data_IF_821418613955
#
_entry.id   IF_821418613955
#
_cell.length_a   1.000
_cell.length_b   1.000
_cell.length_c   1.000
_cell.angle_alpha   90.00
_cell.angle_beta   90.00
_cell.angle_gamma   90.00
#
_symmetry.space_group_name_H-M   'P 1'
#
loop_
_entity.id
_entity.type
_entity.pdbx_description
1 polymer ?
#
# COMPACT_ATOMS: atom_id res chain seq x y z
N UNK A 1 7.51 -6.85 -12.84
CA UNK A 1 6.53 -7.10 -14.23
C UNK A 1 5.19 -6.66 -13.37
N UNK A 2 4.65 -7.48 -12.28
CA UNK A 2 3.13 -7.41 -12.03
C UNK A 2 3.41 -6.28 -11.09
N UNK A 3 4.15 -5.88 -10.34
CA UNK A 3 4.29 -4.91 -9.17
C UNK A 3 3.79 -3.68 -10.71
N UNK A 4 4.81 -3.37 -11.70
CA UNK A 4 5.11 -2.11 -12.40
C UNK A 4 3.53 -1.58 -13.41
N UNK A 5 2.68 -2.80 -13.18
CA UNK A 5 1.47 -2.60 -13.63
C UNK A 5 0.49 -2.19 -13.08
N UNK A 6 0.77 -2.74 -11.91
CA UNK A 6 -0.28 -1.86 -10.77
C UNK A 6 0.32 -0.37 -10.58
N UNK A 7 1.23 -0.11 -10.61
CA UNK A 7 2.00 1.83 -10.86
C UNK A 7 1.80 1.86 -12.19
N UNK A 8 1.37 1.47 -12.71
CA UNK A 8 1.72 2.10 -14.20
C UNK A 8 0.75 3.32 -14.45
N UNK A 9 1.86 4.45 -14.92
CA UNK A 9 1.03 5.84 -15.28
C UNK A 9 0.19 6.17 -16.37
N UNK A 10 -0.10 5.12 -17.04
CA UNK A 10 -1.45 5.20 -18.34
C UNK A 10 -2.98 4.73 -17.65
N UNK A 11 -2.30 4.43 -16.18
CA UNK A 11 -3.74 4.36 -14.85
C UNK A 11 -4.13 5.44 -14.61
N UNK A 12 -5.16 5.81 -14.43
CA UNK A 12 -5.50 7.16 -12.90
C UNK A 12 -5.41 6.41 -11.72
N UNK A 13 -4.69 7.52 -11.36
CA UNK A 13 -4.83 7.10 -9.30
C UNK A 13 -5.50 6.79 -8.71
N UNK A 14 -6.06 5.47 -8.17
CA UNK A 14 -6.84 5.17 -7.50
C UNK A 14 -7.37 6.17 -6.34
N UNK A 15 -6.41 7.16 -5.64
CA UNK A 15 -6.48 8.21 -4.68
C UNK A 15 -7.18 9.53 -5.54
N UNK A 16 -6.48 9.95 -6.79
CA UNK A 16 -6.94 11.04 -7.71
C UNK A 16 -8.41 10.90 -8.19
N UNK A 17 -8.94 9.60 -8.40
CA UNK A 17 -10.09 8.92 -8.79
C UNK A 17 -10.97 9.63 -7.18
N UNK A 18 -10.82 8.83 -5.78
CA UNK A 18 -11.01 8.82 -5.05
C UNK A 18 -11.39 10.15 -4.50
N UNK A 19 -10.37 11.64 -4.53
CA UNK A 19 -10.69 12.81 -4.45
C UNK A 19 -11.94 13.54 -5.56
N UNK A 20 -11.98 13.19 -6.86
CA UNK A 20 -12.52 13.40 -7.99
C UNK A 20 -11.66 14.32 -9.10
N UNK A 21 -10.66 13.91 -8.67
CA UNK A 21 -9.47 14.67 -9.60
C UNK A 21 -9.62 14.40 -10.97
N UNK A 22 -9.34 12.70 -11.16
CA UNK A 22 -9.44 12.13 -12.30
C UNK A 22 -10.96 11.23 -12.24
N UNK A 23 -11.28 10.46 -13.60
CA UNK A 23 -12.28 10.16 -14.06
C UNK A 23 -11.55 8.12 -14.03
N UNK A 24 -11.90 7.39 -13.94
CA UNK A 24 -11.80 6.20 -13.85
C UNK A 24 -11.70 5.71 -15.04
N UNK A 25 -11.11 4.85 -15.72
CA UNK A 25 -10.86 4.09 -16.68
C UNK A 25 -11.76 2.84 -16.89
N UNK A 26 -13.21 2.89 -17.53
CA UNK A 26 -14.19 2.08 -17.64
C UNK A 26 -14.19 1.30 -18.48
N UNK A 27 -13.90 -0.01 -17.51
CA UNK A 27 -13.36 -1.60 -19.00
C UNK A 27 -14.95 -2.04 -19.05
N UNK A 28 -15.12 -2.49 -20.02
CA UNK A 28 -17.00 -2.82 -20.44
C UNK A 28 -17.58 -1.87 -19.90
N UNK A 29 -17.59 -0.76 -19.40
CA UNK A 29 -18.76 0.63 -19.19
C UNK A 29 -19.26 -0.03 -17.50
N UNK A 30 -18.74 -0.95 -16.93
CA UNK A 30 -19.02 -0.94 -15.56
C UNK A 30 -18.15 -1.31 -14.33
N UNK A 31 -16.47 -1.54 -14.94
CA UNK A 31 -15.92 -2.00 -14.26
C UNK A 31 -14.74 -0.63 -13.96
N UNK A 32 -14.23 0.19 -13.04
CA UNK A 32 -13.31 1.29 -12.58
C UNK A 32 -11.85 0.55 -12.53
N UNK A 33 -11.24 0.71 -13.72
CA UNK A 33 -9.91 0.56 -13.40
C UNK A 33 -9.04 2.06 -12.76
N UNK A 34 -8.29 1.05 -11.98
CA UNK A 34 -7.37 2.44 -11.48
C UNK A 34 -6.15 2.12 -11.27
N UNK A 35 -5.16 2.64 -11.48
CA UNK A 35 -4.03 2.69 -10.64
C UNK A 35 -3.72 2.70 -9.34
N UNK A 36 -3.07 1.29 -8.77
CA UNK A 36 -2.44 1.44 -7.19
C UNK A 36 -0.91 2.28 -6.79
N UNK A 37 -0.85 3.19 -7.79
CA UNK A 37 0.43 3.61 -7.09
C UNK A 37 0.36 4.78 -6.21
N UNK A 38 1.46 4.57 -5.12
CA UNK A 38 1.82 4.61 -3.89
C UNK A 38 0.87 3.92 -2.86
N UNK A 39 -0.01 2.56 -2.87
CA UNK A 39 -0.22 1.73 -2.51
C UNK A 39 0.78 0.44 -2.17
N UNK A 40 0.51 -0.04 -1.13
CA UNK A 40 1.89 -1.19 -0.45
C UNK A 40 1.22 -2.69 -0.61
N UNK A 41 -0.29 -2.57 0.15
CA UNK A 41 -0.54 -3.88 0.46
C UNK A 41 -1.47 -4.67 -0.79
N UNK A 42 -1.88 -3.73 -2.07
CA UNK A 42 -1.86 -4.38 -3.23
C UNK A 42 -0.60 -5.52 -3.57
N UNK A 43 0.16 -4.47 -3.93
CA UNK A 43 1.31 -4.78 -4.39
C UNK A 43 2.07 -5.57 -3.66
N UNK A 44 2.00 -6.13 -2.04
CA UNK A 44 2.27 -7.25 -1.61
C UNK A 44 1.75 -8.41 -1.69
N UNK A 45 -0.02 -8.80 -1.71
CA UNK A 45 -0.65 -9.56 -2.00
C UNK A 45 -0.73 -10.29 -3.74
N UNK A 46 -0.54 -9.32 -4.33
CA UNK A 46 0.03 -9.82 -5.44
C UNK A 46 1.00 -10.70 -6.10
N UNK A 47 2.23 -10.01 -5.35
CA UNK A 47 3.30 -10.66 -5.16
C UNK A 47 2.96 -12.24 -4.91
N UNK A 48 2.74 -11.88 -3.75
CA UNK A 48 2.72 -13.86 -2.62
C UNK A 48 1.91 -14.16 -3.16
N UNK A 49 0.52 -13.99 -3.53
CA UNK A 49 -0.18 -14.85 -4.99
C UNK A 49 0.28 -15.29 -6.04
N UNK A 50 1.07 -14.30 -6.87
CA UNK A 50 1.53 -14.47 -8.00
C UNK A 50 2.81 -15.34 -7.81
N UNK A 51 3.33 -15.81 -6.55
CA UNK A 51 4.40 -16.57 -6.48
C UNK A 51 4.31 -18.02 -5.77
N UNK A 52 2.87 -17.90 -5.40
CA UNK A 52 2.24 -19.17 -5.08
C UNK A 52 1.30 -20.06 -6.89
N UNK A 53 1.36 -19.07 -7.33
CA UNK A 53 0.43 -19.16 -8.47
C UNK A 53 1.21 -19.98 -9.83
N UNK A 54 2.83 -19.04 -9.27
CA UNK A 54 3.47 -19.50 -10.46
C UNK A 54 4.11 -20.96 -10.05
N UNK A 55 4.23 -21.05 -8.93
CA UNK A 55 4.70 -22.47 -8.01
C UNK A 55 3.87 -23.72 -8.27
N UNK A 56 2.23 -23.20 -8.52
CA UNK A 56 1.52 -24.74 -8.78
C UNK A 56 1.39 -24.77 -10.48
N UNK A 57 1.69 -24.12 -11.15
CA UNK A 57 1.55 -23.54 -13.17
C UNK A 57 3.14 -24.52 -13.24
N UNK A 58 4.05 -24.39 -12.44
CA UNK A 58 5.55 -24.86 -12.79
C UNK A 58 5.21 -26.89 -12.63
N UNK A 59 4.38 -26.91 -11.65
CA UNK A 59 4.11 -28.16 -11.54
C UNK A 59 3.01 -29.34 -12.17
N UNK A 60 2.16 -28.32 -13.41
CA UNK A 60 1.50 -28.41 -14.26
C UNK A 60 1.73 -28.81 -16.00
N UNK A 61 2.56 -27.64 -15.59
CA UNK A 61 3.53 -27.40 -16.76
C UNK A 61 4.63 -28.48 -17.45
N UNK A 62 4.67 -28.55 -18.60
CA UNK A 62 5.78 -29.35 -19.44
C UNK A 62 6.95 -28.30 -19.39
N UNK A 63 8.19 -28.93 -19.27
CA UNK A 63 9.56 -28.62 -18.96
C UNK A 63 9.91 -27.64 -20.16
N UNK A 64 9.16 -28.53 -21.52
CA UNK A 64 9.49 -27.70 -22.69
C UNK A 64 8.67 -26.15 -22.81
N UNK A 65 7.56 -26.11 -22.11
CA UNK A 65 6.83 -24.98 -22.63
C UNK A 65 7.11 -23.85 -21.22
N UNK A 66 7.60 -24.55 -20.23
CA UNK A 66 7.68 -23.84 -18.70
C UNK A 66 8.31 -22.26 -18.95
N UNK A 67 9.39 -22.32 -19.24
CA UNK A 67 9.87 -20.95 -19.66
C UNK A 67 9.24 -19.83 -20.30
N UNK A 68 8.20 -20.25 -21.26
CA UNK A 68 7.38 -19.34 -21.67
C UNK A 68 5.97 -18.92 -21.18
N UNK A 69 5.18 -20.38 -21.01
CA UNK A 69 4.03 -20.60 -20.74
C UNK A 69 3.77 -19.88 -19.38
N UNK A 70 4.78 -20.56 -18.24
CA UNK A 70 4.23 -20.13 -16.88
C UNK A 70 4.50 -18.79 -16.50
N UNK A 71 5.43 -17.81 -16.99
CA UNK A 71 5.59 -16.30 -16.85
C UNK A 71 3.90 -15.70 -17.47
N UNK A 72 3.86 -15.89 -18.63
CA UNK A 72 2.76 -15.16 -19.12
C UNK A 72 1.34 -15.91 -18.60
N UNK A 73 0.94 -17.07 -18.16
CA UNK A 73 -0.05 -17.36 -17.71
C UNK A 73 -0.02 -16.53 -16.11
N UNK A 74 0.84 -16.06 -15.56
CA UNK A 74 1.00 -16.05 -14.16
C UNK A 74 0.82 -14.67 -14.22
N UNK A 75 1.20 -13.48 -14.81
CA UNK A 75 1.07 -12.42 -15.61
C UNK A 75 -0.34 -11.62 -15.65
N UNK A 76 -1.15 -12.96 -17.05
CA UNK A 76 -2.05 -12.70 -17.35
C UNK A 76 -3.03 -12.90 -16.10
N UNK A 77 -2.94 -13.99 -15.53
CA UNK A 77 -4.08 -14.17 -14.51
C UNK A 77 -3.96 -13.04 -13.33
N UNK A 78 -2.74 -12.74 -12.74
CA UNK A 78 -2.54 -11.69 -11.96
C UNK A 78 -2.85 -10.09 -11.97
N UNK A 79 -2.57 -9.77 -13.49
CA UNK A 79 -3.08 -8.77 -13.84
C UNK A 79 -4.82 -8.30 -14.22
N UNK A 80 -5.19 -9.44 -14.32
CA UNK A 80 -6.60 -9.36 -13.87
C UNK A 80 -6.72 -9.67 -12.48
N UNK A 81 -6.71 -10.50 -11.77
CA UNK A 81 -6.96 -10.29 -10.19
C UNK A 81 -6.52 -9.11 -9.50
N UNK A 82 -5.27 -8.83 -9.88
CA UNK A 82 -4.88 -7.70 -9.24
C UNK A 82 -5.50 -6.23 -9.37
N UNK A 83 -5.71 -6.33 -10.47
CA UNK A 83 -6.54 -4.51 -10.97
C UNK A 83 -8.35 -4.74 -10.79
N UNK A 84 -8.78 -6.02 -10.39
CA UNK A 84 -10.11 -5.74 -10.39
C UNK A 84 -10.67 -6.69 -9.29
N UNK A 85 -9.90 -7.50 -8.24
CA UNK A 85 -10.41 -8.36 -6.91
C UNK A 85 -9.27 -7.65 -6.22
N UNK A 86 -7.42 -7.74 -6.38
CA UNK A 86 -7.34 -7.59 -4.99
C UNK A 86 -6.53 -6.05 -4.73
N UNK A 87 -6.76 -5.42 -6.20
CA UNK A 87 -6.66 -3.94 -5.68
C UNK A 87 -7.16 -3.31 -5.40
N UNK A 88 -9.08 -3.17 -5.68
CA UNK A 88 -9.95 -2.65 -5.17
C UNK A 88 -10.21 -2.97 -3.59
N UNK A 89 -10.05 -4.37 -3.08
CA UNK A 89 -10.37 -4.70 -1.89
C UNK A 89 -9.11 -4.20 -0.78
N UNK A 90 -8.09 -4.25 -0.79
CA UNK A 90 -7.16 -3.68 -0.49
C UNK A 90 -6.62 -2.10 -0.48
N UNK A 91 -6.64 -1.43 -1.35
CA UNK A 91 -6.95 0.04 -1.87
C UNK A 91 -8.47 0.05 -0.22
N UNK A 92 -9.73 -0.70 -0.63
CA UNK A 92 -10.38 -0.11 0.41
C UNK A 92 -9.79 -0.33 1.53
N UNK A 93 -9.29 -1.30 1.92
CA UNK A 93 -8.51 -1.27 3.77
C UNK A 93 -7.82 -0.60 4.07
N UNK A 94 -6.93 0.15 2.94
CA UNK A 94 -6.07 0.91 3.13
C UNK A 94 -6.93 2.37 3.69
N UNK A 95 -8.01 2.76 2.79
CA UNK A 95 -8.47 4.13 2.98
C UNK A 95 -9.11 3.74 4.50
N UNK A 96 -9.84 2.86 4.84
CA UNK A 96 -9.97 2.88 6.17
C UNK A 96 -8.66 2.59 7.39
N UNK A 97 -7.62 2.37 7.11
CA UNK A 97 -6.70 2.60 7.92
C UNK A 97 -6.42 4.07 7.83
N UNK A 98 -6.48 5.45 6.75
CA UNK A 98 -6.29 6.34 6.78
C UNK A 98 -7.77 7.24 7.51
N UNK A 99 -8.74 7.03 7.55
CA UNK A 99 -9.87 7.22 8.08
C UNK A 99 -9.45 7.01 9.54
N UNK A 100 -9.16 5.75 9.84
CA UNK A 100 -9.18 5.88 11.37
C UNK A 100 -7.91 6.62 11.81
N UNK A 101 -6.74 6.40 11.50
CA UNK A 101 -5.39 7.49 11.35
C UNK A 101 -6.00 9.05 11.90
N UNK A 102 -6.85 9.47 10.79
CA UNK A 102 -7.19 11.32 10.61
C UNK A 102 -8.54 11.16 12.16
N UNK A 103 -9.06 9.97 12.07
CA UNK A 103 -9.61 10.19 13.62
C UNK A 103 -9.13 9.93 14.76
N UNK A 104 -7.72 9.66 14.77
CA UNK A 104 -6.97 9.31 16.00
C UNK A 104 -6.01 10.37 16.13
N UNK A 105 -5.66 11.18 15.10
CA UNK A 105 -5.31 12.70 15.14
C UNK A 105 -5.93 13.95 15.57
N UNK A 106 -7.43 13.55 15.39
CA UNK A 106 -8.64 14.85 15.88
C UNK A 106 -8.81 14.56 17.42
N UNK A 107 -7.68 13.53 18.09
CA UNK A 107 -8.09 13.18 19.61
C UNK A 107 -7.57 14.36 20.26
N UNK A 108 -7.68 14.92 21.37
CA UNK A 108 -7.19 16.21 22.15
C UNK A 108 -6.74 15.38 22.94
N UNK A 109 -5.54 16.28 23.93
CA UNK A 109 -4.75 16.36 25.11
C UNK A 109 -3.48 15.50 24.31
N UNK A 110 -3.38 15.48 23.01
CA UNK A 110 -1.55 14.74 22.56
C UNK A 110 -1.60 12.67 22.55
N UNK A 111 -3.04 12.53 22.84
CA UNK A 111 -3.52 10.94 22.54
C UNK A 111 -2.96 10.24 21.57
N UNK A 112 -3.30 10.87 20.58
CA UNK A 112 -2.52 10.60 19.29
C UNK A 112 -1.43 10.46 19.01
N UNK A 113 -0.41 11.56 19.54
CA UNK A 113 1.00 11.16 19.98
C UNK A 113 1.24 10.04 20.30
N UNK A 114 0.73 9.34 21.56
CA UNK A 114 1.32 8.48 22.63
C UNK A 114 0.59 6.91 21.71
N UNK A 115 -0.43 7.14 21.18
CA UNK A 115 -0.86 5.75 20.13
C UNK A 115 -0.04 5.56 18.67
N UNK A 116 -0.18 6.67 17.83
CA UNK A 116 0.83 6.69 16.94
C UNK A 116 2.57 6.49 17.48
N UNK A 117 2.68 7.21 17.99
CA UNK A 117 4.55 6.91 18.37
C UNK A 117 4.70 5.89 19.54
N UNK A 118 3.63 5.42 19.98
CA UNK A 118 3.79 3.92 20.41
C UNK A 118 3.54 2.70 19.45
N UNK A 119 2.65 2.82 18.88
CA UNK A 119 2.68 2.05 17.21
C UNK A 119 3.66 1.71 16.17
N UNK A 120 4.28 2.83 16.47
CA UNK A 120 4.99 3.10 15.20
C UNK A 120 5.99 2.25 14.56
N UNK A 121 6.53 1.72 15.53
CA UNK A 121 7.61 -0.13 15.46
C UNK A 121 6.67 -0.50 14.75
N UNK A 122 4.98 -1.18 15.50
CA UNK A 122 5.23 -2.43 15.22
C UNK A 122 4.59 -1.89 13.41
N UNK A 123 4.22 -1.15 13.13
CA UNK A 123 3.74 -0.35 11.94
C UNK A 123 4.88 -0.58 10.89
N UNK A 124 5.98 -0.02 11.26
CA UNK A 124 7.22 -0.24 10.23
C UNK A 124 7.55 -1.48 10.25
N UNK A 125 7.64 -2.35 11.33
CA UNK A 125 7.89 -3.66 11.50
C UNK A 125 7.17 -4.83 9.86
N UNK A 126 5.81 -3.78 10.36
CA UNK A 126 4.79 -4.67 8.85
C UNK A 126 4.81 -4.38 7.62
N UNK A 127 5.67 -2.75 7.35
CA UNK A 127 5.65 -2.76 6.07
C UNK A 127 4.89 -1.66 5.87
N UNK A 128 3.65 -1.62 6.71
CA UNK A 128 2.48 -0.55 6.44
C UNK A 128 2.89 0.72 6.63
N UNK A 129 3.65 1.52 6.83
CA UNK A 129 4.29 2.72 7.27
C UNK A 129 4.43 3.40 5.91
N UNK A 130 4.31 2.88 5.10
CA UNK A 130 4.48 3.62 3.56
C UNK A 130 2.94 4.18 3.19
N UNK A 131 2.02 3.65 3.69
CA UNK A 131 0.22 4.44 3.85
C UNK A 131 0.62 5.43 4.16
N UNK A 132 1.41 5.64 5.55
CA UNK A 132 1.77 6.92 6.31
C UNK A 132 2.08 8.47 5.30
N UNK A 133 3.29 7.73 4.63
CA UNK A 133 3.76 8.75 3.37
C UNK A 133 2.44 9.58 2.57
N UNK A 134 1.53 8.37 2.24
CA UNK A 134 0.88 9.25 1.46
C UNK A 134 -0.16 9.97 1.83
N UNK A 135 -0.67 9.51 3.57
CA UNK A 135 -1.27 10.24 4.26
C UNK A 135 -0.78 11.27 4.03
N UNK A 136 0.78 11.96 4.58
CA UNK A 136 1.09 12.85 5.01
C UNK A 136 1.30 14.25 3.38
N UNK A 137 0.95 13.45 2.71
CA UNK A 137 1.23 14.30 1.04
C UNK A 137 -0.54 14.48 1.02
N UNK A 138 -1.44 13.90 1.60
CA UNK A 138 -3.12 14.33 1.61
C UNK A 138 -2.90 15.38 2.69
N UNK A 139 -2.41 14.95 4.17
CA UNK A 139 -2.80 15.92 5.03
C UNK A 139 -2.29 17.50 4.34
N UNK A 140 -0.89 17.47 4.28
CA UNK A 140 -0.47 18.74 3.11
C UNK A 140 -1.35 19.84 2.49
N UNK A 141 -1.83 18.83 1.38
CA UNK A 141 -2.83 19.56 0.64
C UNK A 141 -3.89 19.97 0.77
N UNK A 142 -4.85 18.99 1.68
CA UNK A 142 -5.72 19.46 2.34
C UNK A 142 -5.90 20.91 3.69
N UNK A 143 -5.09 20.55 4.44
CA UNK A 143 -4.78 21.13 5.47
C UNK A 143 -3.53 22.50 5.47
N UNK A 144 -2.69 22.36 4.79
CA UNK A 144 -1.75 22.86 4.46
C UNK A 144 -0.40 22.69 4.86
N UNK A 145 -0.50 22.04 6.25
CA UNK A 145 0.39 21.79 6.73
C UNK A 145 -0.10 20.19 7.38
N UNK A 146 1.40 19.53 8.27
CA UNK A 146 1.52 17.99 8.05
C UNK A 146 1.47 17.92 9.64
N UNK A 147 0.77 17.66 10.25
CA UNK A 147 0.42 16.99 11.53
C UNK A 147 1.16 16.25 12.26
N UNK A 148 1.11 15.26 11.40
CA UNK A 148 1.45 13.39 11.28
C UNK A 148 3.35 13.51 12.14
N UNK A 149 3.75 14.15 11.00
CA UNK A 149 5.07 14.00 10.14
C UNK A 149 6.29 14.37 11.86
N UNK A 150 5.79 15.22 12.84
CA UNK A 150 5.95 15.56 14.12
C UNK A 150 6.15 14.48 15.21
N UNK A 151 5.14 13.36 15.15
CA UNK A 151 4.54 12.59 15.34
C UNK A 151 5.90 11.62 15.37
N UNK A 152 5.67 10.98 13.98
CA UNK A 152 6.94 10.21 13.58
C UNK A 152 8.43 10.46 13.99
N UNK A 153 8.67 11.49 13.92
CA UNK A 153 9.84 12.11 14.23
C UNK A 153 10.56 11.92 15.56
N UNK A 154 9.40 12.11 16.74
CA UNK A 154 9.44 11.79 18.15
C UNK A 154 9.75 10.53 18.43
N UNK A 155 8.60 9.71 17.28
CA UNK A 155 9.26 8.14 17.54
C UNK A 155 10.25 7.87 17.35
N UNK A 156 11.03 8.53 16.07
CA UNK A 156 12.23 7.80 15.78
C UNK A 156 12.97 8.14 16.72
N UNK A 157 12.91 9.73 17.69
CA UNK A 157 14.34 10.22 18.28
C UNK A 157 14.14 9.02 19.20
N UNK A 158 13.03 8.86 20.22
CA UNK A 158 12.59 8.08 21.17
C UNK A 158 13.56 6.41 20.81
N UNK A 159 13.43 6.46 19.75
CA UNK A 159 13.97 5.30 19.05
C UNK A 159 15.46 5.03 19.13
N UNK A 160 16.30 6.41 18.61
CA UNK A 160 17.55 6.34 19.12
C UNK A 160 17.78 6.31 20.67
N UNK A 161 16.90 6.84 21.50
CA UNK A 161 17.54 6.48 22.90
C UNK A 161 17.27 5.45 23.33
N UNK A 162 16.31 4.67 22.94
CA UNK A 162 16.11 2.82 23.59
C UNK A 162 17.78 2.05 22.21
N UNK A 163 18.10 2.50 21.49
CA UNK A 163 19.18 2.31 21.06
C UNK A 163 20.35 2.60 21.24
N UNK A 164 20.92 3.35 21.81
CA UNK A 164 21.86 4.07 22.65
C UNK A 164 22.17 3.13 23.86
N UNK A 165 20.54 3.08 24.88
CA UNK A 165 20.68 2.77 26.02
C UNK A 165 20.93 0.90 26.19
N UNK A 166 20.74 0.23 24.81
CA UNK A 166 21.09 -1.26 24.97
C UNK A 166 22.30 -1.14 24.45
N UNK A 167 23.21 -0.13 23.65
CA UNK A 167 24.71 -0.63 23.05
C UNK A 167 25.66 0.36 24.10
N UNK A 168 25.18 0.97 24.98
CA UNK A 168 25.74 1.14 26.51
C UNK A 168 26.21 0.04 27.76
N UNK A 169 24.99 -0.57 26.93
CA UNK A 169 25.66 -2.13 27.94
C UNK A 169 26.21 -3.23 28.02
#
# INVERSE_FOLDING_TARGET
VLGSMLISSSLPNAYQVASGDAHPIMFFNFIPVVGYQGTVLPALFVGMIGAKLEQRLRKVIPDALDLLLTPFLVFLIMSTLGLFVIGPIFHSLENYILIGTEWILKLPFGIAGIIIGGLQQLIVVTGVHHIFNFLEIQLLAKDGFNQFNPLLSAAVAGQFGAVLAVGVK
#
